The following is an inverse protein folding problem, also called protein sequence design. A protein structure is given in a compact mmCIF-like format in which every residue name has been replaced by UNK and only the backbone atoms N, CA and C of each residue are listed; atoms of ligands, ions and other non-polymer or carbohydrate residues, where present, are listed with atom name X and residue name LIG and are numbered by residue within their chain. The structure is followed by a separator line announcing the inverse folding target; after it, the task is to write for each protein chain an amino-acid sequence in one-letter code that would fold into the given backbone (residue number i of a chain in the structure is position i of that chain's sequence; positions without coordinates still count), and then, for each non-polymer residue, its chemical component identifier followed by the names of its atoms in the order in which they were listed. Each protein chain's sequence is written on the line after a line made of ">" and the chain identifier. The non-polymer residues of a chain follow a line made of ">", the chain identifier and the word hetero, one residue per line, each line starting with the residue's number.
data_IF_950995385910
#
_entry.id   IF_950995385910
#
_cell.length_a   1.000
_cell.length_b   1.000
_cell.length_c   1.000
_cell.angle_alpha   90.00
_cell.angle_beta   90.00
_cell.angle_gamma   90.00
#
_symmetry.space_group_name_H-M   'P 1'
#
loop_
_entity.id
_entity.type
_entity.pdbx_description
1 polymer ?
#
# COMPACT_ATOMS: atom_id res chain seq x y z
N UNK A 1 -4.12 3.67 3.09
CA UNK A 1 -5.44 4.51 3.20
C UNK A 1 -4.34 5.79 2.91
N UNK A 2 -4.95 6.98 2.54
CA UNK A 2 -4.31 8.45 2.92
C UNK A 2 -5.22 9.29 3.31
N UNK A 3 -4.59 9.71 4.87
CA UNK A 3 -5.44 11.06 5.47
C UNK A 3 -4.48 12.78 5.47
N UNK A 4 -5.82 12.89 6.12
CA UNK A 4 -5.14 14.25 6.48
C UNK A 4 -4.89 14.44 8.06
N UNK A 5 -3.90 14.85 9.06
CA UNK A 5 -3.84 14.93 10.19
C UNK A 5 -4.73 15.78 11.03
N UNK A 6 -5.47 15.77 11.65
CA UNK A 6 -6.34 16.37 12.49
C UNK A 6 -5.78 16.84 14.06
N UNK A 7 -5.09 15.36 14.42
CA UNK A 7 -4.58 15.95 15.95
C UNK A 7 -3.33 14.89 16.19
N UNK A 8 -2.55 15.70 16.92
CA UNK A 8 -1.51 14.43 17.32
C UNK A 8 -0.81 14.49 18.73
N UNK A 9 -0.48 13.09 19.10
CA UNK A 9 -0.37 13.19 20.49
C UNK A 9 1.38 14.06 20.88
N UNK A 10 1.06 13.83 22.05
CA UNK A 10 2.18 15.06 23.05
C UNK A 10 3.42 14.90 22.85
N UNK A 11 3.65 13.46 22.22
CA UNK A 11 5.09 13.16 21.71
C UNK A 11 5.29 12.91 20.46
N UNK A 12 4.58 12.79 19.87
CA UNK A 12 4.64 12.76 18.25
C UNK A 12 5.25 13.84 18.11
N UNK A 13 6.58 14.00 16.92
CA UNK A 13 7.06 14.39 16.87
C UNK A 13 7.74 14.99 14.94
N UNK A 14 6.77 13.59 14.54
CA UNK A 14 7.32 13.30 12.82
C UNK A 14 6.09 14.09 12.16
N UNK A 15 4.82 14.29 12.72
CA UNK A 15 3.49 14.83 11.83
C UNK A 15 3.00 15.92 12.59
N UNK A 16 2.71 16.72 12.12
CA UNK A 16 1.57 17.88 12.59
C UNK A 16 0.13 18.05 12.20
N UNK A 17 -0.70 18.41 12.76
CA UNK A 17 -1.45 19.36 11.68
C UNK A 17 -1.69 19.64 10.38
N UNK A 18 -3.09 19.05 10.27
CA UNK A 18 -2.49 19.20 8.55
C UNK A 18 -2.27 18.68 7.26
N UNK A 19 -1.02 17.54 8.26
CA UNK A 19 0.13 16.88 7.28
C UNK A 19 -1.02 15.87 6.74
N UNK A 20 -0.33 15.81 5.21
CA UNK A 20 -1.04 14.37 3.89
C UNK A 20 -0.12 12.99 4.42
N UNK A 21 -0.75 12.04 4.98
CA UNK A 21 -0.32 11.10 5.77
C UNK A 21 -0.91 9.79 4.78
N UNK A 22 -0.16 8.85 4.79
CA UNK A 22 -0.09 7.20 4.58
C UNK A 22 -0.21 6.05 5.89
N UNK A 23 -1.51 5.44 5.74
CA UNK A 23 -1.19 4.13 6.53
C UNK A 23 -1.17 3.09 5.95
N UNK A 24 -0.46 2.02 6.22
CA UNK A 24 0.14 0.76 5.20
C UNK A 24 -1.22 -0.21 6.02
N UNK A 25 -0.58 -1.73 5.84
CA UNK A 25 -1.30 -2.18 6.16
C UNK A 25 -1.14 -3.05 8.02
N UNK A 26 0.02 -2.48 7.72
CA UNK A 26 0.37 -2.57 9.51
C UNK A 26 0.25 -1.38 10.37
N UNK A 27 -0.33 -1.97 11.64
CA UNK A 27 -0.75 -0.45 12.54
C UNK A 27 0.47 -1.20 13.65
N UNK A 28 0.96 -1.95 13.67
CA UNK A 28 1.49 -2.21 15.44
C UNK A 28 2.22 -3.65 15.09
N UNK A 29 3.65 -3.44 16.20
CA UNK A 29 4.71 -4.26 16.49
C UNK A 29 5.32 -4.81 17.75
N UNK A 30 6.50 -5.31 18.09
CA UNK A 30 6.78 -5.20 19.22
C UNK A 30 7.94 -3.96 19.26
N UNK A 31 8.25 -3.80 18.34
CA UNK A 31 9.23 -2.95 18.12
C UNK A 31 11.06 -2.85 18.86
N UNK A 32 10.95 -4.01 19.45
CA UNK A 32 12.39 -4.45 20.11
C UNK A 32 12.80 -5.50 19.24
N UNK A 33 11.96 -6.47 18.64
CA UNK A 33 12.96 -7.48 18.40
C UNK A 33 13.94 -7.16 17.19
N UNK A 34 14.83 -8.52 16.70
CA UNK A 34 15.63 -8.30 15.33
C UNK A 34 15.15 -7.95 14.22
N UNK A 35 13.58 -8.46 13.92
CA UNK A 35 12.79 -8.04 12.65
C UNK A 35 12.32 -6.28 12.54
N UNK A 36 12.24 -5.87 13.69
CA UNK A 36 11.52 -4.76 14.11
C UNK A 36 13.27 -3.81 13.76
N UNK A 37 14.00 -4.30 14.68
CA UNK A 37 15.19 -3.69 14.77
C UNK A 37 15.93 -3.24 12.89
N UNK A 38 15.39 -4.09 12.31
CA UNK A 38 15.93 -4.12 10.59
C UNK A 38 14.86 -3.18 9.54
N UNK A 39 13.92 -2.92 10.21
CA UNK A 39 12.58 -2.26 9.08
C UNK A 39 11.91 -3.29 8.88
N UNK A 40 11.83 -4.55 9.04
CA UNK A 40 11.14 -5.56 8.82
C UNK A 40 10.06 -5.87 9.94
N UNK A 41 9.09 -5.16 10.25
CA UNK A 41 7.95 -5.11 11.03
C UNK A 41 7.13 -6.04 10.58
N UNK A 42 6.51 -6.43 8.97
CA UNK A 42 5.66 -7.35 8.52
C UNK A 42 6.31 -8.87 9.01
N UNK A 43 7.61 -9.09 9.28
CA UNK A 43 8.19 -10.75 9.36
C UNK A 43 7.90 -10.58 11.05
N UNK A 44 7.51 -9.94 11.81
CA UNK A 44 7.06 -10.07 13.57
C UNK A 44 6.05 -10.94 13.38
N UNK A 45 6.16 -12.32 13.91
CA UNK A 45 4.64 -12.79 13.92
C UNK A 45 3.40 -12.32 14.57
N UNK A 46 3.75 -11.24 15.45
CA UNK A 46 3.26 -10.46 16.22
C UNK A 46 2.28 -9.39 15.95
N UNK A 47 2.93 -8.82 14.55
CA UNK A 47 2.50 -7.72 14.08
C UNK A 47 0.86 -7.73 13.89
N UNK A 48 0.54 -6.07 14.10
CA UNK A 48 -0.88 -5.68 14.33
C UNK A 48 -1.30 -5.15 12.91
N UNK A 49 -2.56 -5.71 12.45
CA UNK A 49 -3.07 -5.17 11.09
C UNK A 49 -4.18 -4.26 10.72
N UNK A 50 -4.17 -3.58 10.35
CA UNK A 50 -4.98 -2.30 10.14
C UNK A 50 -6.30 -3.00 10.29
N UNK A 51 -6.86 -4.19 9.81
CA UNK A 51 -8.56 -4.36 10.07
C UNK A 51 -8.24 -5.99 10.52
N UNK A 52 -8.94 -5.33 11.71
CA UNK A 52 -9.00 -7.58 12.26
C UNK A 52 -7.66 -7.60 12.88
N UNK A 53 -6.81 -7.05 13.49
CA UNK A 53 -6.07 -7.06 14.64
C UNK A 53 -6.52 -6.75 16.00
N UNK A 54 -5.77 -6.87 17.01
CA UNK A 54 -6.15 -6.70 17.95
C UNK A 54 -4.72 -5.94 18.76
N UNK A 55 -4.76 -5.02 19.32
CA UNK A 55 -4.59 -4.13 20.01
C UNK A 55 -3.73 -4.16 21.44
N UNK A 56 -2.52 -3.58 21.98
CA UNK A 56 -2.50 -4.11 22.91
C UNK A 56 -3.09 -3.91 24.31
N UNK A 57 -4.41 -3.36 23.96
CA UNK A 57 -5.72 -2.86 24.83
C UNK A 57 -6.56 -3.63 24.84
N UNK A 58 -6.63 -4.49 24.06
CA UNK A 58 -7.39 -5.84 23.60
C UNK A 58 -8.65 -5.29 22.85
N UNK A 59 -8.73 -4.44 22.14
CA UNK A 59 -9.37 -3.47 21.27
C UNK A 59 -9.36 -3.78 19.76
N UNK A 60 -10.27 -4.52 19.19
CA UNK A 60 -10.21 -4.81 18.02
C UNK A 60 -9.87 -3.69 17.06
N UNK A 61 -8.95 -3.64 15.77
CA UNK A 61 -8.38 -2.70 14.73
C UNK A 61 -9.48 -2.66 13.95
N UNK A 62 -10.25 -1.27 13.44
CA UNK A 62 -10.53 -1.08 12.68
C UNK A 62 -10.38 -0.40 11.42
N UNK A 63 -10.65 -0.76 10.10
CA UNK A 63 -9.46 -0.44 8.96
C UNK A 63 -10.29 1.35 8.39
N UNK A 64 -9.78 1.48 7.21
CA UNK A 64 -10.11 3.33 7.08
C UNK A 64 -11.06 3.10 6.35
N UNK A 65 -12.59 1.91 6.00
CA UNK A 65 -13.78 2.46 5.85
C UNK A 65 -14.48 3.03 6.88
N UNK A 66 -13.71 4.43 6.95
CA UNK A 66 -14.60 4.92 7.98
C UNK A 66 -13.71 6.56 7.94
N UNK A 67 -14.52 7.17 8.58
CA UNK A 67 -14.51 8.80 8.99
C UNK A 67 -13.30 9.10 9.43
N UNK A 68 -13.02 8.37 10.39
CA UNK A 68 -11.72 9.12 11.30
C UNK A 68 -10.86 7.33 11.71
N UNK A 69 -9.48 7.76 12.14
CA UNK A 69 -8.93 6.90 11.99
C UNK A 69 -7.31 6.97 12.89
N UNK A 70 -7.52 5.94 14.02
CA UNK A 70 -5.92 6.89 14.55
C UNK A 70 -4.47 5.49 14.88
N UNK A 71 -3.65 5.83 14.91
CA UNK A 71 -2.84 4.91 14.27
C UNK A 71 -1.04 5.72 14.81
N UNK A 72 -0.35 4.58 15.35
CA UNK A 72 1.00 5.29 16.01
C UNK A 72 2.09 5.91 14.81
N UNK A 73 2.35 6.63 15.55
CA UNK A 73 3.13 7.52 14.47
C UNK A 73 4.14 6.47 13.64
N UNK A 74 4.65 5.78 14.39
CA UNK A 74 5.81 4.78 13.43
C UNK A 74 5.06 4.22 12.52
N UNK A 75 3.74 3.95 12.24
CA UNK A 75 3.39 3.45 11.16
C UNK A 75 2.60 4.14 9.87
N UNK A 76 3.04 5.70 10.23
CA UNK A 76 1.97 6.43 9.14
C UNK A 76 3.09 6.84 8.73
N UNK A 77 3.48 7.20 7.25
CA UNK A 77 4.05 7.34 6.42
C UNK A 77 3.89 8.84 5.97
N UNK A 78 4.73 9.90 5.61
CA UNK A 78 4.46 10.92 5.01
C UNK A 78 4.15 10.72 3.47
N UNK A 79 2.78 11.43 2.89
CA UNK A 79 2.60 11.38 1.99
C UNK A 79 3.07 12.90 1.02
N UNK A 80 3.79 12.25 -0.12
CA UNK A 80 4.62 13.09 -1.31
C UNK A 80 3.24 13.85 -1.47
N UNK A 81 3.72 15.44 -1.71
CA UNK A 81 3.09 16.30 -2.50
C UNK A 81 2.50 16.12 -3.81
N UNK A 82 3.11 15.70 -4.39
CA UNK A 82 2.76 15.65 -5.76
C UNK A 82 1.89 14.21 -6.61
N UNK A 83 2.18 13.73 -5.43
CA UNK A 83 1.12 12.32 -5.61
C UNK A 83 -0.28 12.72 -5.41
N UNK A 84 -1.34 12.22 -6.37
CA UNK A 84 -2.70 12.31 -6.37
C UNK A 84 -3.19 11.41 -4.81
N UNK A 85 -4.41 12.11 -4.49
CA UNK A 85 -4.79 11.11 -3.38
C UNK A 85 -5.59 10.04 -3.46
N UNK A 86 -5.82 9.86 -4.64
CA UNK A 86 -6.64 8.66 -5.19
C UNK A 86 -5.77 7.30 -5.30
N UNK A 87 -4.18 7.73 -5.00
CA UNK A 87 -3.24 6.56 -5.34
C UNK A 87 -2.85 5.95 -4.33
N UNK A 88 -4.16 5.89 -2.83
CA UNK A 88 -3.84 5.14 -1.65
C UNK A 88 -3.40 3.49 -2.06
N UNK A 89 -3.83 2.65 -3.37
CA UNK A 89 -3.61 1.87 -3.61
C UNK A 89 -1.57 1.16 -3.20
N UNK A 90 -1.08 2.06 -3.59
CA UNK A 90 0.34 2.10 -3.82
C UNK A 90 0.88 1.80 -1.93
N UNK A 91 0.33 1.71 -0.86
CA UNK A 91 0.27 1.48 0.47
C UNK A 91 0.03 0.31 0.95
N UNK A 92 -0.52 -0.61 -0.22
CA UNK A 92 -0.86 -2.07 0.15
C UNK A 92 -0.01 -2.80 -1.50
N UNK A 93 -1.10 -2.54 -2.39
CA UNK A 93 -0.08 -2.84 -3.99
C UNK A 93 1.04 -2.42 -4.36
N UNK A 94 1.41 -1.12 -4.32
CA UNK A 94 2.48 -0.98 -4.68
C UNK A 94 3.96 -1.22 -3.85
N UNK A 95 3.89 -1.05 -2.31
CA UNK A 95 4.57 -2.20 -1.67
C UNK A 95 5.16 -3.26 -1.91
N UNK A 96 4.12 -4.12 -1.93
CA UNK A 96 4.31 -5.73 -2.09
C UNK A 96 4.87 -6.16 -3.49
N UNK A 97 4.69 -5.02 -4.75
CA UNK A 97 5.33 -5.37 -5.90
C UNK A 97 6.89 -4.67 -5.35
N UNK A 98 6.94 -3.38 -4.87
CA UNK A 98 8.35 -2.86 -5.25
C UNK A 98 9.13 -3.09 -4.26
N UNK A 99 9.23 -3.94 -3.15
CA UNK A 99 9.62 -4.55 -2.33
C UNK A 99 10.38 -5.97 -3.17
N UNK A 100 9.89 -7.02 -3.35
CA UNK A 100 10.54 -7.63 -3.89
C UNK A 100 11.69 -7.31 -5.11
N UNK A 101 10.95 -6.58 -5.67
CA UNK A 101 12.18 -5.86 -6.73
C UNK A 101 13.24 -5.55 -6.13
N UNK A 102 13.12 -5.05 -5.12
CA UNK A 102 14.59 -3.85 -4.87
C UNK A 102 15.52 -5.28 -3.94
N UNK A 103 14.71 -5.63 -2.83
CA UNK A 103 15.07 -6.97 -2.01
C UNK A 103 15.88 -8.13 -3.08
N UNK A 104 15.51 -8.72 -4.00
CA UNK A 104 16.27 -9.67 -4.91
C UNK A 104 17.20 -9.02 -5.63
N UNK A 105 17.31 -7.81 -5.42
CA UNK A 105 17.95 -6.80 -6.94
C UNK A 105 17.34 -6.99 -8.15
N UNK A 106 16.36 -7.15 -8.14
CA UNK A 106 16.03 -7.14 -9.88
C UNK A 106 15.74 -5.77 -10.12
N UNK A 107 15.89 -4.93 -9.57
CA UNK A 107 15.94 -3.60 -9.82
C UNK A 107 16.80 -3.17 -10.37
N UNK A 108 18.22 -4.20 -11.04
CA UNK A 108 19.16 -3.63 -11.53
C UNK A 108 18.81 -3.65 -12.75
N UNK A 109 19.75 -2.92 -14.09
CA UNK A 109 19.58 -3.03 -15.40
C UNK A 109 19.56 -4.33 -16.21
N UNK A 110 19.55 -4.51 -17.11
CA UNK A 110 19.50 -5.61 -18.08
C UNK A 110 18.65 -6.80 -17.47
N UNK A 111 18.21 -6.84 -16.32
CA UNK A 111 17.54 -7.67 -15.83
C UNK A 111 16.27 -7.95 -16.63
N UNK A 112 15.63 -9.33 -16.32
CA UNK A 112 14.11 -9.50 -17.08
C UNK A 112 13.42 -10.43 -16.58
N UNK A 113 12.16 -9.85 -16.39
CA UNK A 113 11.19 -10.17 -15.76
C UNK A 113 9.92 -10.31 -15.97
N UNK A 114 9.30 -11.70 -15.35
CA UNK A 114 8.06 -12.43 -15.65
C UNK A 114 6.91 -11.78 -14.51
N UNK A 115 5.81 -11.06 -15.15
CA UNK A 115 4.90 -10.78 -14.23
C UNK A 115 3.56 -11.74 -14.57
N UNK A 116 3.39 -12.80 -13.35
CA UNK A 116 1.97 -13.71 -13.81
C UNK A 116 0.72 -12.76 -13.09
N UNK A 117 -0.09 -12.76 -14.02
CA UNK A 117 -1.20 -12.08 -14.08
C UNK A 117 -1.37 -10.72 -14.09
N UNK A 118 -2.37 -9.87 -14.67
CA UNK A 118 -2.19 -8.31 -15.03
C UNK A 118 -3.70 -7.95 -14.18
N UNK A 119 -3.78 -8.24 -13.09
CA UNK A 119 -4.91 -7.47 -12.07
C UNK A 119 -4.08 -6.68 -11.28
N UNK A 120 -4.60 -5.95 -10.29
CA UNK A 120 -3.48 -4.26 -9.37
C UNK A 120 -2.56 -5.05 -9.27
N UNK A 121 -2.02 -6.24 -8.73
CA UNK A 121 -1.07 -6.41 -8.32
C UNK A 121 0.18 -6.00 -9.49
N UNK A 122 -0.13 -6.99 -10.41
CA UNK A 122 0.50 -7.08 -11.61
C UNK A 122 0.92 -6.10 -12.26
N UNK A 123 -0.01 -5.00 -12.53
CA UNK A 123 0.20 -3.84 -13.14
C UNK A 123 0.57 -2.88 -12.36
N UNK A 124 1.19 -3.14 -11.44
CA UNK A 124 2.17 -2.33 -10.43
C UNK A 124 3.25 -2.87 -10.81
N UNK A 125 3.74 -3.96 -10.37
CA UNK A 125 5.11 -5.02 -10.78
C UNK A 125 5.45 -4.47 -11.96
N UNK A 126 4.56 -4.03 -13.24
CA UNK A 126 4.71 -3.62 -14.67
C UNK A 126 5.00 -2.24 -14.26
N UNK A 127 4.59 -1.32 -13.51
CA UNK A 127 5.17 -0.19 -13.57
C UNK A 127 6.39 0.20 -13.00
N UNK A 128 6.32 0.25 -11.81
CA UNK A 128 7.73 -0.11 -10.92
C UNK A 128 9.09 -0.72 -12.02
N UNK A 129 8.73 -1.83 -12.43
CA UNK A 129 9.95 -2.50 -13.43
C UNK A 129 10.35 -1.89 -14.13
N UNK A 130 9.26 -1.29 -15.30
CA UNK A 130 9.67 -0.27 -16.31
C UNK A 130 10.52 0.75 -15.99
N UNK A 131 10.00 1.52 -14.67
CA UNK A 131 10.93 2.62 -14.17
C UNK A 131 12.49 2.09 -13.71
N UNK A 132 12.77 0.86 -13.55
CA UNK A 132 13.67 0.84 -13.08
C UNK A 132 14.94 0.38 -14.33
N UNK A 133 13.99 0.50 -15.82
CA UNK A 133 14.59 0.40 -17.24
C UNK A 133 14.97 -1.23 -16.98
N UNK A 134 13.99 -2.26 -16.73
CA UNK A 134 14.11 -3.74 -16.58
C UNK A 134 12.85 -4.09 -17.50
N UNK A 135 13.20 -5.18 -18.62
CA UNK A 135 12.18 -5.95 -19.28
C UNK A 135 11.63 -6.83 -19.00
N UNK A 136 10.51 -6.15 -19.23
CA UNK A 136 9.15 -7.06 -18.46
C UNK A 136 8.24 -7.94 -19.59
N UNK A 137 7.77 -8.63 -19.13
CA UNK A 137 7.28 -9.84 -19.78
C UNK A 137 5.96 -10.23 -18.93
N UNK A 138 4.56 -9.87 -19.40
CA UNK A 138 3.53 -10.44 -18.47
C UNK A 138 3.16 -12.06 -19.27
N UNK A 139 2.74 -12.81 -18.30
CA UNK A 139 2.53 -14.13 -18.87
C UNK A 139 0.80 -13.42 -18.51
N UNK A 140 -0.22 -14.02 -18.77
CA UNK A 140 -1.30 -14.44 -18.90
C UNK A 140 -1.59 -16.04 -18.86
N UNK A 141 -3.00 -16.28 -18.48
CA UNK A 141 -3.49 -17.40 -18.98
C UNK A 141 -3.31 -18.20 -19.97
N UNK A 142 -3.81 -16.72 -21.27
CA UNK A 142 -3.41 -17.28 -22.55
C UNK A 142 -1.53 -17.49 -22.58
N UNK A 143 -1.52 -18.92 -22.53
CA UNK A 143 0.16 -19.45 -23.15
C UNK A 143 1.65 -19.16 -22.69
N UNK A 144 1.98 -19.89 -21.27
CA UNK A 144 3.07 -20.56 -21.20
C UNK A 144 4.34 -19.56 -20.76
N UNK A 145 4.68 -19.68 -19.58
CA UNK A 145 6.15 -20.19 -18.73
C UNK A 145 6.72 -19.03 -17.91
N UNK A 146 7.20 -19.25 -16.81
CA UNK A 146 7.57 -18.55 -15.62
C UNK A 146 8.89 -18.30 -15.31
N UNK A 147 9.15 -17.63 -14.16
CA UNK A 147 9.54 -17.47 -13.13
C UNK A 147 8.61 -16.85 -11.70
N UNK A 148 8.75 -17.10 -10.35
CA UNK A 148 7.63 -16.71 -9.62
C UNK A 148 8.61 -16.30 -8.18
N UNK A 149 8.35 -15.08 -8.18
CA UNK A 149 8.65 -14.60 -7.00
C UNK A 149 7.89 -13.76 -6.37
N UNK A 150 7.76 -14.16 -4.63
CA UNK A 150 6.70 -13.59 -3.92
C UNK A 150 7.34 -12.61 -2.63
N UNK A 151 6.57 -11.78 -2.10
CA UNK A 151 7.15 -11.18 -0.81
C UNK A 151 5.45 -10.43 -0.32
N UNK A 152 5.51 -10.67 0.64
CA UNK A 152 4.14 -10.28 1.89
C UNK A 152 4.46 -8.53 1.48
N UNK A 153 3.58 -7.71 1.94
CA UNK A 153 3.67 -6.50 2.28
C UNK A 153 5.05 -5.82 3.26
N UNK A 154 5.38 -4.74 3.59
CA UNK A 154 7.05 -4.70 3.92
C UNK A 154 6.55 -3.91 4.68
N UNK A 155 7.74 -3.64 5.76
CA UNK A 155 8.13 -2.40 6.74
C UNK A 155 8.18 -0.98 6.48
N UNK A 156 7.85 -0.22 6.86
CA UNK A 156 6.91 1.34 7.05
C UNK A 156 8.64 2.23 6.26
N UNK A 157 9.63 2.10 6.53
CA UNK A 157 10.66 2.58 5.62
C UNK A 157 10.79 2.51 4.26
N UNK A 158 10.59 0.71 4.18
CA UNK A 158 10.09 0.39 2.39
C UNK A 158 9.40 1.00 1.32
N UNK A 159 7.77 1.08 2.40
CA UNK A 159 6.45 2.12 2.21
C UNK A 159 7.30 3.39 1.74
N UNK A 160 7.83 4.58 2.97
CA UNK A 160 8.25 5.66 2.75
C UNK A 160 9.17 6.12 1.06
N UNK A 161 9.91 4.87 0.72
CA UNK A 161 11.12 4.65 0.21
C UNK A 161 10.47 4.71 -1.42
N UNK A 162 9.31 3.82 -1.27
CA UNK A 162 8.59 3.22 -2.41
C UNK A 162 8.02 4.10 -2.81
N UNK A 163 6.90 5.26 -1.51
CA UNK A 163 5.92 6.36 -1.95
C UNK A 163 6.91 7.51 -3.12
N UNK A 164 7.99 7.45 -2.16
CA UNK A 164 8.64 8.61 -2.72
C UNK A 164 9.33 8.93 -3.89
N UNK A 165 10.07 7.50 -4.47
CA UNK A 165 10.15 6.54 -5.58
C UNK A 165 9.11 6.60 -6.74
N UNK A 166 8.03 6.00 -6.24
CA UNK A 166 6.56 6.57 -7.14
C UNK A 166 6.07 7.79 -7.34
N UNK A 167 6.82 9.01 -6.23
CA UNK A 167 6.50 10.72 -6.77
C UNK A 167 7.48 11.02 -7.74
N UNK A 168 8.73 10.72 -7.57
CA UNK A 168 9.45 11.09 -8.46
C UNK A 168 9.60 10.55 -10.02
N UNK A 169 9.11 9.06 -10.08
CA UNK A 169 8.83 8.93 -11.50
C UNK A 169 7.36 9.04 -11.68
N UNK A 170 6.42 9.87 -11.29
CA UNK A 170 5.03 9.76 -11.54
C UNK A 170 4.72 8.53 -11.86
N UNK A 171 4.75 7.68 -10.75
CA UNK A 171 4.29 5.75 -10.67
C UNK A 171 3.02 5.99 -10.56
N UNK A 172 1.65 5.92 -10.85
CA UNK A 172 0.50 6.20 -9.97
C UNK A 172 -0.42 4.73 -10.75
N UNK A 173 -0.96 3.79 -9.81
CA UNK A 173 -1.99 2.92 -10.01
C UNK A 173 -3.19 3.78 -10.52
N UNK A 174 -3.55 3.02 -12.03
CA UNK A 174 -5.11 3.41 -12.41
C UNK A 174 -5.95 2.85 -11.66
N UNK A 175 -6.37 3.88 -11.37
CA UNK A 175 -8.34 3.53 -10.10
C UNK A 175 -9.43 4.32 -11.02
N UNK A 176 -10.03 3.54 -10.11
CA UNK A 176 -11.57 4.14 -10.55
C UNK A 176 -12.21 4.63 -8.83
N UNK A 177 -12.08 6.22 -8.66
CA UNK A 177 -13.14 6.36 -7.80
C UNK A 177 -14.11 6.09 -7.73
N UNK A 178 -14.69 5.80 -6.61
CA UNK A 178 -16.25 5.07 -6.08
C UNK A 178 -16.81 5.97 -4.89
N UNK A 179 -18.11 5.87 -4.77
CA UNK A 179 -18.61 6.38 -3.66
C UNK A 179 -18.86 5.20 -2.82
N UNK A 180 -18.71 5.65 -1.37
CA UNK A 180 -18.92 4.52 -0.18
C UNK A 180 -20.21 3.86 -0.37
N UNK A 181 -21.39 4.21 -0.68
CA UNK A 181 -22.81 3.86 -0.67
C UNK A 181 -22.69 2.40 -1.60
N UNK A 182 -21.37 2.38 -3.16
CA UNK A 182 -21.57 1.43 -4.33
C UNK A 182 -20.53 0.41 -3.25
N UNK A 183 -19.96 0.43 -2.20
CA UNK A 183 -19.03 0.02 -1.56
C UNK A 183 -19.38 -2.39 -1.91
N UNK A 184 -20.66 -2.17 -1.69
CA UNK A 184 -20.77 -3.67 -2.23
C UNK A 184 -21.17 -4.17 -3.51
N UNK A 185 -21.50 -3.51 -4.40
CA UNK A 185 -21.51 -3.34 -5.90
C UNK A 185 -20.16 -3.68 -6.09
N UNK A 186 -19.12 -2.99 -5.96
CA UNK A 186 -17.87 -2.84 -6.33
C UNK A 186 -17.28 -4.11 -5.75
N UNK A 187 -17.40 -4.59 -4.22
CA UNK A 187 -16.81 -5.68 -4.11
C UNK A 187 -17.46 -7.16 -5.25
N UNK A 188 -18.81 -6.77 -5.81
CA UNK A 188 -18.88 -8.07 -6.21
C UNK A 188 -18.56 -7.81 -7.74
N UNK A 189 -18.18 -6.54 -8.15
CA UNK A 189 -17.47 -6.89 -9.83
C UNK A 189 -16.06 -7.11 -9.84
N UNK A 190 -15.51 -6.45 -8.67
CA UNK A 190 -14.06 -7.01 -7.83
C UNK A 190 -13.72 -9.09 -7.96
N UNK A 191 -14.44 -9.67 -7.70
CA UNK A 191 -14.90 -11.07 -7.26
C UNK A 191 -15.03 -11.39 -9.00
N UNK A 192 -16.02 -10.64 -9.92
CA UNK A 192 -16.12 -10.75 -11.18
C UNK A 192 -14.67 -10.52 -11.74
N UNK A 193 -13.87 -9.78 -11.63
CA UNK A 193 -12.14 -9.37 -12.47
C UNK A 193 -13.33 -7.73 -13.52
N UNK A 194 -14.40 -7.61 -13.17
CA UNK A 194 -15.17 -6.65 -14.14
C UNK A 194 -14.30 -5.26 -13.34
N UNK A 195 -13.47 -5.24 -12.91
CA UNK A 195 -12.47 -3.85 -12.85
C UNK A 195 -11.16 -3.71 -13.57
N UNK A 196 -11.25 -2.43 -13.95
CA UNK A 196 -9.87 -1.84 -14.81
C UNK A 196 -8.39 -2.75 -14.12
N UNK A 197 -8.43 -2.22 -12.79
CA UNK A 197 -7.13 -2.45 -12.21
C UNK A 197 -7.39 -2.62 -10.39
N UNK A 198 -7.88 -1.06 -9.94
CA UNK A 198 -8.51 -0.74 -8.53
C UNK A 198 -9.65 -0.03 -8.70
N UNK A 199 -10.19 -0.09 -6.93
CA UNK A 199 -11.27 0.83 -6.90
C UNK A 199 -10.70 1.35 -5.69
N UNK A 200 -11.28 2.89 -5.38
CA UNK A 200 -11.03 3.75 -4.18
C UNK A 200 -12.17 4.52 -4.00
N UNK A 201 -12.35 4.31 -2.63
CA UNK A 201 -13.71 4.78 -2.13
C UNK A 201 -13.70 6.22 -1.31
N UNK A 202 -13.80 7.16 -1.53
CA UNK A 202 -13.89 8.60 -1.93
C UNK A 202 -15.01 8.88 -0.51
N UNK A 203 -13.94 8.42 0.60
CA UNK A 203 -14.36 8.30 2.16
C UNK A 203 -15.17 9.55 2.28
N UNK A 204 -14.15 11.11 2.17
CA UNK A 204 -14.19 12.04 2.93
C UNK A 204 -15.58 12.80 2.21
N UNK A 205 -15.94 12.71 0.59
CA UNK A 205 -17.24 13.02 0.24
C UNK A 205 -18.34 12.55 0.46
N UNK A 206 -18.58 11.69 0.95
CA UNK A 206 -19.27 10.39 1.13
C UNK A 206 -19.77 9.72 2.18
N UNK A 207 -19.24 10.29 3.50
CA UNK A 207 -19.65 9.60 4.94
C UNK A 207 -20.05 10.90 5.64
N UNK A 208 -19.20 12.19 5.17
CA UNK A 208 -19.63 13.25 5.92
C UNK A 208 -20.51 13.98 5.48
N UNK A 209 -21.49 13.01 4.70
CA UNK A 209 -23.12 14.35 4.56
C UNK A 209 -24.00 14.22 5.26
N UNK A 210 -23.51 14.80 6.79
CA UNK A 210 -23.99 15.43 7.77
C UNK A 210 -23.85 16.42 8.37
#
# INVERSE_FOLDING_TARGET
>A
MRLLVTEVGNKVEKFKGGDKVGVGYLVGSCRDCENCANDLENYYPGHITTTNGTLSDGSMTHGGYSGLMVVDEHFVVHWPENLPMEVAPMLCAGITTYSPLKYFGLDKPRMHIGVVGLGGLGHMAVKFAKAFGIKVTVISTSLRRKLVAGSAVRGVKDIQEMVNFAAEHNITPDVEVVPMEYVNTTLESLVKSDVKYRFVLDIGNTLNKN
#
